data_IF_384439160983
#
_entry.id   IF_384439160983
#
_cell.length_a   1.000
_cell.length_b   1.000
_cell.length_c   1.000
_cell.angle_alpha   90.00
_cell.angle_beta   90.00
_cell.angle_gamma   90.00
#
_symmetry.space_group_name_H-M   'P 1'
#
loop_
_entity.id
_entity.type
_entity.pdbx_description
1 polymer ?
#
# COMPACT_ATOMS: atom_id res chain seq x y z
N UNK A 1 1.41 6.44 -26.79
CA UNK A 1 1.07 6.43 -25.30
C UNK A 1 1.91 5.91 -24.36
N UNK A 2 1.82 7.15 -23.37
CA UNK A 2 2.75 6.67 -22.31
C UNK A 2 2.61 5.50 -21.40
N UNK A 3 3.76 4.86 -20.74
CA UNK A 3 3.68 3.64 -19.93
C UNK A 3 2.83 3.68 -18.87
N UNK A 4 2.86 5.14 -18.23
CA UNK A 4 1.47 4.92 -17.86
C UNK A 4 -0.04 4.72 -18.37
N UNK A 5 -0.06 5.14 -19.43
CA UNK A 5 -1.08 5.28 -20.29
C UNK A 5 -1.65 3.68 -20.21
N UNK A 6 -0.69 2.92 -20.87
CA UNK A 6 -0.66 1.94 -21.46
C UNK A 6 -0.96 1.05 -20.29
N UNK A 7 -0.14 1.29 -19.02
CA UNK A 7 -0.50 -0.03 -17.35
C UNK A 7 -1.54 0.67 -17.33
N UNK A 8 -2.77 1.83 -17.38
CA UNK A 8 -4.20 1.97 -17.29
C UNK A 8 -5.11 1.37 -18.22
N UNK A 9 -4.68 1.47 -19.55
CA UNK A 9 -5.41 0.46 -20.31
C UNK A 9 -5.34 -1.05 -20.24
N UNK A 10 -4.63 -1.49 -20.12
CA UNK A 10 -3.92 -2.74 -19.69
C UNK A 10 -5.21 -3.51 -18.03
N UNK A 11 -4.71 -2.67 -17.37
CA UNK A 11 -5.31 -2.80 -16.08
C UNK A 11 -7.65 -2.81 -16.59
N UNK A 12 -7.40 -1.72 -17.09
CA UNK A 12 -8.94 -1.61 -17.57
C UNK A 12 -9.34 -2.81 -17.91
N UNK A 13 -8.70 -3.09 -19.65
CA UNK A 13 -8.91 -4.12 -19.90
C UNK A 13 -9.09 -5.82 -19.31
N UNK A 14 -8.28 -5.79 -18.83
CA UNK A 14 -8.40 -6.94 -17.23
C UNK A 14 -9.58 -7.35 -16.42
N UNK A 15 -9.55 -5.77 -15.94
CA UNK A 15 -10.85 -5.84 -15.19
C UNK A 15 -11.81 -5.25 -15.93
N UNK A 16 -12.14 -5.55 -16.97
CA UNK A 16 -13.76 -5.25 -18.06
C UNK A 16 -14.49 -3.70 -17.28
N UNK A 17 -13.47 -3.06 -16.97
CA UNK A 17 -14.19 -1.36 -16.28
C UNK A 17 -15.05 -1.87 -14.83
N UNK A 18 -14.25 -2.56 -13.85
CA UNK A 18 -14.96 -3.19 -13.27
C UNK A 18 -14.14 -2.61 -11.68
N UNK A 19 -14.28 -1.91 -10.91
CA UNK A 19 -14.09 -1.45 -9.71
C UNK A 19 -13.73 -2.26 -8.51
N UNK A 20 -12.39 -3.26 -8.38
CA UNK A 20 -11.84 -4.01 -7.25
C UNK A 20 -12.62 -3.46 -5.99
N UNK A 21 -12.64 -2.81 -5.62
CA UNK A 21 -13.64 -2.45 -4.61
C UNK A 21 -15.37 -2.53 -4.29
N UNK A 22 -15.97 -2.27 -5.14
CA UNK A 22 -17.14 -2.25 -5.26
C UNK A 22 -18.04 -3.17 -6.15
N UNK A 23 -17.27 -3.75 -6.93
CA UNK A 23 -17.75 -4.00 -8.43
C UNK A 23 -18.44 -3.34 -9.12
N UNK A 24 -18.54 -2.36 -9.09
CA UNK A 24 -19.22 -1.70 -10.09
C UNK A 24 -18.69 -1.39 -11.12
N UNK A 25 -19.23 -0.71 -12.60
CA UNK A 25 -18.40 -0.62 -13.74
C UNK A 25 -18.10 0.90 -13.66
N UNK A 26 -16.91 1.22 -14.12
CA UNK A 26 -16.03 2.53 -13.77
C UNK A 26 -16.91 3.63 -15.44
N UNK A 27 -17.86 4.88 -14.93
CA UNK A 27 -18.39 5.27 -15.93
C UNK A 27 -17.39 6.34 -16.98
N UNK A 28 -17.30 6.30 -17.93
CA UNK A 28 -16.99 7.23 -18.84
C UNK A 28 -16.84 8.81 -18.43
N UNK A 29 -17.45 9.00 -17.76
CA UNK A 29 -17.20 10.39 -16.59
C UNK A 29 -16.70 10.36 -15.79
N UNK A 30 -16.73 9.19 -15.11
CA UNK A 30 -16.47 8.59 -13.85
C UNK A 30 -14.44 9.43 -13.23
N UNK A 31 -14.12 9.56 -12.50
CA UNK A 31 -12.84 9.94 -12.36
C UNK A 31 -12.57 8.42 -11.78
N UNK A 32 -11.32 7.80 -12.07
CA UNK A 32 -10.79 6.15 -11.50
C UNK A 32 -9.29 6.32 -11.34
N UNK A 33 -8.52 5.46 -10.68
CA UNK A 33 -7.74 5.96 -10.58
C UNK A 33 -6.61 4.15 -11.01
N UNK A 34 -5.62 3.57 -11.23
CA UNK A 34 -5.33 2.38 -11.00
C UNK A 34 -4.96 2.14 -9.83
N UNK A 35 -5.18 1.26 -9.03
CA UNK A 35 -4.25 0.42 -7.97
C UNK A 35 -3.54 -0.58 -8.01
N UNK A 36 -2.65 -0.44 -7.26
CA UNK A 36 -2.00 -1.97 -6.75
C UNK A 36 -2.96 -2.36 -5.51
N UNK A 37 -3.64 -3.71 -5.77
CA UNK A 37 -4.47 -4.24 -4.41
C UNK A 37 -3.00 -4.63 -2.96
N UNK A 38 -1.79 -5.72 -3.57
CA UNK A 38 -0.97 -5.94 -2.97
C UNK A 38 -0.80 -4.79 -2.69
N UNK A 39 -0.30 -4.23 -1.61
CA UNK A 39 0.55 -2.75 -1.54
C UNK A 39 2.51 -2.96 -2.29
N UNK A 40 3.03 -1.49 -2.75
CA UNK A 40 3.85 -1.69 -3.47
C UNK A 40 5.04 -1.07 -2.11
N UNK A 41 4.54 -1.19 -0.57
CA UNK A 41 4.81 -0.58 0.07
C UNK A 41 5.99 -1.73 0.74
N UNK A 42 5.47 -2.96 0.40
CA UNK A 42 5.96 -4.21 0.93
C UNK A 42 7.10 -4.73 0.63
N UNK A 43 7.58 -4.32 -1.46
CA UNK A 43 9.00 -4.74 -1.54
C UNK A 43 9.75 -3.37 -1.32
N UNK A 44 9.14 -2.01 -0.89
CA UNK A 44 9.97 -0.70 -0.97
C UNK A 44 10.64 -0.83 0.90
N UNK A 45 9.89 -2.15 1.34
CA UNK A 45 10.61 -2.25 2.86
C UNK A 45 11.16 -3.91 2.72
N UNK A 46 10.98 -4.48 1.89
CA UNK A 46 11.73 -5.61 1.51
C UNK A 46 12.36 -5.80 0.39
N UNK A 47 13.59 -5.55 0.33
CA UNK A 47 14.77 -5.43 -1.11
C UNK A 47 14.71 -7.26 -1.70
N UNK A 48 13.69 -6.86 -2.11
CA UNK A 48 14.00 -8.18 -3.56
C UNK A 48 13.21 -8.01 -4.83
N UNK A 49 14.06 -8.17 -5.36
CA UNK A 49 13.61 -7.69 -7.28
C UNK A 49 12.98 -8.16 -7.80
N UNK A 50 12.42 -10.01 -7.74
CA UNK A 50 11.13 -10.89 -7.92
C UNK A 50 10.31 -10.49 -7.17
N UNK A 51 9.89 -9.77 -5.98
CA UNK A 51 9.02 -9.38 -5.84
C UNK A 51 8.78 -8.01 -5.94
N UNK A 52 9.31 -7.23 -6.46
CA UNK A 52 9.01 -5.70 -7.20
C UNK A 52 8.41 -6.07 -8.01
N UNK A 53 9.05 -7.19 -9.57
CA UNK A 53 8.47 -7.47 -10.60
C UNK A 53 7.57 -8.23 -10.65
N UNK A 54 6.65 -9.26 -9.55
CA UNK A 54 5.77 -9.40 -8.87
C UNK A 54 4.60 -8.61 -8.57
N UNK A 55 4.77 -7.42 -7.75
CA UNK A 55 3.77 -6.35 -7.72
C UNK A 55 3.45 -5.53 -8.42
N UNK A 56 4.72 -5.38 -9.54
CA UNK A 56 4.54 -4.09 -10.20
C UNK A 56 3.55 -4.95 -11.59
N UNK A 57 3.38 -6.16 -11.28
CA UNK A 57 3.00 -6.75 -12.63
C UNK A 57 1.39 -6.56 -13.07
N UNK A 58 1.00 -6.55 -13.90
CA UNK A 58 -0.68 -6.20 -14.00
C UNK A 58 -1.61 -7.26 -13.28
N UNK A 59 -1.60 -8.41 -12.90
CA UNK A 59 -2.24 -8.93 -11.89
C UNK A 59 -2.51 -8.62 -11.00
N UNK A 60 -1.47 -7.96 -10.21
CA UNK A 60 -2.01 -6.74 -8.76
C UNK A 60 -2.18 -5.29 -9.56
N UNK A 61 -2.77 -4.76 -10.44
CA UNK A 61 -3.02 -3.74 -10.76
C UNK A 61 -4.64 -3.89 -10.97
N UNK A 62 -5.33 -2.82 -10.38
CA UNK A 62 -6.76 -3.11 -10.65
C UNK A 62 -7.60 -1.38 -10.57
N UNK A 63 -8.43 -1.46 -11.60
CA UNK A 63 -9.40 0.16 -11.36
C UNK A 63 -9.87 0.30 -10.13
N UNK A 64 -9.74 1.82 -9.68
CA UNK A 64 -10.67 2.22 -8.95
C UNK A 64 -10.81 3.74 -8.49
N UNK A 65 -12.50 3.72 -8.25
CA UNK A 65 -13.04 4.36 -8.29
C UNK A 65 -12.24 5.44 -7.47
N UNK A 66 -12.25 6.80 -7.78
CA UNK A 66 -11.55 7.58 -7.05
C UNK A 66 -12.19 7.93 -5.56
N UNK A 67 -13.83 8.15 -5.34
CA UNK A 67 -14.37 7.74 -3.97
C UNK A 67 -13.89 6.44 -3.17
N UNK A 68 -13.67 5.12 -3.74
CA UNK A 68 -13.63 4.03 -3.57
C UNK A 68 -12.04 4.15 -2.83
N UNK A 69 -11.31 4.57 -3.79
CA UNK A 69 -9.62 4.67 -3.20
C UNK A 69 -9.95 5.41 -2.08
N UNK A 70 -10.51 6.66 -1.82
CA UNK A 70 -10.12 8.09 -1.11
C UNK A 70 -10.77 6.93 0.25
N UNK A 71 -11.66 5.51 0.10
CA UNK A 71 -12.57 5.34 1.65
C UNK A 71 -11.98 4.00 2.07
N UNK A 72 -10.84 3.53 0.79
CA UNK A 72 -10.40 2.12 1.27
C UNK A 72 -9.38 2.25 2.58
N UNK A 73 -9.81 1.12 3.20
CA UNK A 73 -8.88 0.75 4.47
C UNK A 73 -7.63 0.89 3.84
N UNK A 74 -6.60 0.66 4.94
CA UNK A 74 -5.20 0.60 4.75
C UNK A 74 -4.53 -1.29 5.58
N UNK A 75 -5.38 -1.52 5.12
CA UNK A 75 -5.81 -3.63 5.87
C UNK A 75 -4.62 -3.97 4.64
N UNK A 76 -3.84 -5.11 5.01
CA UNK A 76 -3.06 -5.65 4.19
C UNK A 76 -3.99 -6.41 3.65
N UNK A 77 -4.12 -7.25 2.34
CA UNK A 77 -4.76 -8.55 2.26
C UNK A 77 -4.47 -9.35 2.68
N UNK A 78 -5.56 -10.23 2.76
CA UNK A 78 -5.47 -11.69 3.17
C UNK A 78 -5.88 -12.58 2.56
N UNK A 79 -5.77 -13.86 2.32
CA UNK A 79 -6.70 -14.89 1.57
C UNK A 79 -8.07 -14.57 1.71
N UNK A 80 -8.41 -14.33 3.35
CA UNK A 80 -10.24 -14.23 2.88
C UNK A 80 -10.39 -12.88 2.82
N UNK A 81 -10.03 -11.80 2.51
CA UNK A 81 -10.15 -10.99 2.03
C UNK A 81 -10.46 -10.85 0.52
N UNK A 82 -9.36 -11.74 0.26
CA UNK A 82 -9.33 -12.08 -1.99
C UNK A 82 -11.01 -12.75 -1.86
N UNK A 83 -11.50 -13.37 -1.37
CA UNK A 83 -12.60 -14.34 -1.44
C UNK A 83 -13.84 -13.18 -1.55
N UNK A 84 -13.80 -12.42 -0.64
CA UNK A 84 -15.00 -11.44 -0.55
C UNK A 84 -14.52 -10.44 -1.21
N UNK A 85 -13.55 -10.39 -2.41
CA UNK A 85 -13.74 -9.25 -3.21
C UNK A 85 -15.15 -9.63 -4.69
N UNK A 86 -15.59 -8.20 -4.98
CA UNK A 86 -16.68 -8.54 -5.94
C UNK A 86 -16.03 -8.60 -7.28
N UNK A 87 -15.04 -9.63 -7.45
CA UNK A 87 -14.61 -9.88 -9.25
C UNK A 87 -14.96 -10.57 -9.20
N UNK A 88 -15.31 -11.15 -10.81
CA UNK A 88 -15.00 -12.48 -11.59
C UNK A 88 -14.12 -13.82 -11.07
N UNK A 89 -14.37 -14.47 -11.14
CA UNK A 89 -13.76 -16.44 -10.60
C UNK A 89 -12.17 -16.18 -10.99
N UNK A 90 -11.86 -15.63 -12.18
CA UNK A 90 -10.92 -15.38 -13.17
C UNK A 90 -9.86 -14.75 -12.34
N UNK A 91 -10.29 -13.32 -12.05
CA UNK A 91 -9.59 -12.30 -11.37
C UNK A 91 -8.89 -12.78 -9.78
N UNK A 92 -10.01 -13.67 -9.80
CA UNK A 92 -10.10 -14.11 -8.17
C UNK A 92 -8.98 -14.88 -8.01
N UNK A 93 -8.74 -16.29 -8.78
CA UNK A 93 -7.83 -16.99 -8.96
C UNK A 93 -6.74 -16.50 -9.33
N UNK A 94 -6.58 -15.53 -10.30
CA UNK A 94 -4.71 -14.67 -10.56
C UNK A 94 -4.69 -13.84 -9.42
N UNK A 95 -5.28 -13.49 -8.65
CA UNK A 95 -4.92 -12.59 -7.15
C UNK A 95 -4.65 -13.24 -6.18
N UNK A 96 -5.42 -14.98 -5.88
CA UNK A 96 -5.15 -15.71 -5.12
C UNK A 96 -3.23 -16.44 -5.31
N UNK A 97 -3.11 -16.63 -6.80
CA UNK A 97 -2.35 -17.18 -7.01
C UNK A 97 -1.22 -16.12 -6.73
N UNK A 98 -1.53 -15.16 -6.92
CA UNK A 98 -0.11 -14.16 -6.70
C UNK A 98 0.31 -13.69 -5.39
N UNK A 99 -1.11 -13.60 -4.47
CA UNK A 99 -1.41 -13.70 -3.07
C UNK A 99 0.04 -14.86 -2.50
N UNK A 100 -0.24 -16.03 -2.74
CA UNK A 100 0.32 -17.12 -2.32
C UNK A 100 1.91 -17.07 -2.60
N UNK A 101 2.18 -16.08 -3.94
CA UNK A 101 3.42 -16.62 -4.62
C UNK A 101 4.23 -15.36 -3.34
N UNK A 102 3.65 -14.51 -2.56
CA UNK A 102 4.33 -12.96 -2.10
C UNK A 102 3.86 -13.18 -0.59
N UNK A 103 3.20 -14.07 0.02
CA UNK A 103 2.48 -14.06 0.93
C UNK A 103 3.36 -13.99 2.52
N UNK A 104 4.78 -14.40 2.07
CA UNK A 104 5.58 -14.74 2.73
C UNK A 104 6.20 -13.42 3.03
N UNK A 105 6.21 -12.30 2.18
CA UNK A 105 7.17 -11.32 2.19
C UNK A 105 6.04 -10.10 2.79
N UNK A 106 4.25 -10.42 2.52
CA UNK A 106 2.95 -9.56 3.21
C UNK A 106 3.64 -9.77 4.64
N UNK A 107 3.66 -11.36 5.16
CA UNK A 107 3.82 -11.17 6.44
C UNK A 107 4.99 -10.64 7.43
N UNK A 108 6.27 -10.71 6.35
CA UNK A 108 7.39 -10.44 7.22
C UNK A 108 7.42 -8.73 6.96
N UNK A 109 6.43 -7.71 5.75
CA UNK A 109 6.43 -6.65 6.04
C UNK A 109 5.61 -6.07 7.14
N UNK A 110 4.16 -6.74 7.84
CA UNK A 110 3.76 -7.22 8.97
C UNK A 110 4.16 -7.22 10.06
N UNK A 111 4.97 -7.93 10.10
CA UNK A 111 5.61 -8.16 11.51
C UNK A 111 6.93 -6.91 11.76
N UNK A 112 7.12 -6.94 10.68
CA UNK A 112 8.54 -5.27 11.10
C UNK A 112 7.31 -4.04 11.36
N UNK A 113 6.28 -3.90 10.68
CA UNK A 113 5.51 -2.55 11.14
C UNK A 113 5.05 -2.92 12.49
N UNK A 114 4.95 -4.13 12.61
CA UNK A 114 4.59 -4.59 14.13
C UNK A 114 5.10 -4.22 15.52
N UNK A 115 6.38 -4.82 14.85
CA UNK A 115 7.56 -4.84 15.77
C UNK A 115 7.83 -3.01 15.81
N UNK A 116 7.78 -1.92 14.93
CA UNK A 116 8.36 -0.99 14.98
C UNK A 116 7.34 0.39 15.68
N UNK A 117 5.68 -0.68 15.81
CA UNK A 117 4.75 0.28 16.56
C UNK A 117 4.33 -0.41 17.76
N UNK A 118 4.60 -1.58 18.18
CA UNK A 118 5.15 -1.56 19.63
C UNK A 118 6.05 -0.92 20.32
N UNK A 119 7.26 -0.93 19.55
CA UNK A 119 8.71 -0.02 20.13
C UNK A 119 8.18 1.39 20.22
N UNK A 120 7.52 1.80 19.94
CA UNK A 120 7.19 3.61 19.64
C UNK A 120 6.08 3.47 20.88
N UNK A 121 5.28 2.20 21.44
CA UNK A 121 3.98 2.16 22.30
C UNK A 121 2.62 2.84 22.06
N UNK A 122 2.61 2.36 20.50
CA UNK A 122 1.39 2.12 19.48
C UNK A 122 1.14 4.03 19.32
N UNK A 123 2.30 5.17 19.64
CA UNK A 123 1.61 6.32 19.34
C UNK A 123 2.37 6.65 18.22
N UNK A 124 2.10 7.55 17.33
CA UNK A 124 3.02 8.22 16.18
C UNK A 124 3.81 8.75 16.61
N UNK A 125 5.09 8.54 15.85
CA UNK A 125 6.50 9.39 16.24
C UNK A 125 6.54 10.77 16.45
N UNK A 126 5.31 11.50 15.29
CA UNK A 126 5.51 12.76 15.59
C UNK A 126 4.64 13.42 16.37
N UNK A 127 3.34 12.83 16.22
CA UNK A 127 2.06 13.91 16.92
C UNK A 127 1.75 12.63 18.33
N UNK A 128 2.60 11.93 18.21
CA UNK A 128 2.41 11.44 20.01
C UNK A 128 1.21 11.23 20.30
N UNK A 129 0.23 11.08 19.78
CA UNK A 129 -1.51 10.47 19.51
C UNK A 129 -1.39 9.26 18.87
N UNK A 130 -2.46 8.30 19.82
CA UNK A 130 -2.48 6.33 19.61
C UNK A 130 -3.08 6.34 18.00
N UNK A 131 -1.92 5.25 18.16
CA UNK A 131 -2.47 4.69 16.45
C UNK A 131 -2.76 3.54 16.57
N UNK A 132 -3.10 2.91 16.17
CA UNK A 132 -3.37 1.30 15.71
C UNK A 132 -2.63 0.73 15.12
N UNK A 133 -2.57 -0.48 14.83
CA UNK A 133 -1.27 -1.17 13.76
C UNK A 133 -2.11 -0.84 12.64
N UNK A 134 -3.26 -0.86 12.01
CA UNK A 134 -3.76 -1.53 10.82
C UNK A 134 -4.28 0.45 10.55
N UNK A 135 -3.94 1.49 11.02
CA UNK A 135 -3.71 3.10 10.65
C UNK A 135 -2.54 3.75 11.02
N UNK A 136 -1.60 2.74 10.91
CA UNK A 136 -0.14 3.06 11.63
C UNK A 136 0.54 2.74 9.60
N UNK A 137 1.30 3.97 9.74
CA UNK A 137 1.74 3.90 7.79
C UNK A 137 3.38 3.84 8.80
N UNK A 138 4.12 2.48 7.80
CA UNK A 138 5.59 2.88 8.10
C UNK A 138 6.69 3.50 7.10
N UNK A 139 7.43 4.32 7.76
CA UNK A 139 8.31 5.82 6.92
C UNK A 139 9.39 5.26 7.29
N UNK A 140 10.72 5.82 6.72
CA UNK A 140 11.87 6.30 7.11
C UNK A 140 12.09 7.03 8.32
N UNK A 141 12.65 6.73 9.33
CA UNK A 141 13.48 8.15 9.75
C UNK A 141 14.14 9.15 9.25
N UNK A 142 14.82 8.52 8.36
CA UNK A 142 15.73 9.16 8.00
C UNK A 142 15.54 8.91 5.85
N UNK A 143 15.38 9.82 5.37
CA UNK A 143 14.95 9.48 3.44
C UNK A 143 16.47 8.85 3.25
N UNK A 144 17.55 9.55 3.75
CA UNK A 144 19.14 8.88 2.73
C UNK A 144 19.46 7.82 3.49
N UNK A 145 18.88 7.23 4.51
CA UNK A 145 19.37 5.82 4.66
C UNK A 145 18.41 4.65 3.79
N UNK A 146 19.20 3.87 3.92
CA UNK A 146 18.34 2.09 3.45
C UNK A 146 16.88 1.99 4.09
N UNK A 147 15.70 1.51 3.31
CA UNK A 147 14.65 0.82 4.26
C UNK A 147 14.72 -0.58 5.29
N UNK A 148 15.43 -0.20 6.32
CA UNK A 148 15.41 -1.54 7.77
C UNK A 148 14.42 -0.73 8.93
N UNK A 149 14.72 -2.17 9.68
CA UNK A 149 13.45 -1.81 10.79
C UNK A 149 14.32 -0.66 11.46
N UNK A 150 15.72 -0.39 12.04
CA UNK A 150 16.22 0.45 12.79
C UNK A 150 16.13 1.66 12.21
N UNK A 151 15.60 1.99 11.20
CA UNK A 151 15.26 3.35 9.96
C UNK A 151 13.91 3.62 9.96
N UNK A 152 12.80 2.91 10.70
CA UNK A 152 11.10 2.88 10.58
C UNK A 152 11.03 3.78 12.06
N UNK A 153 10.01 4.27 11.32
CA UNK A 153 8.36 4.65 12.21
C UNK A 153 7.56 4.69 11.36
N UNK A 154 6.79 4.66 12.49
CA UNK A 154 4.76 4.41 12.66
C UNK A 154 4.42 5.80 12.77
N UNK A 155 3.82 6.30 11.51
CA UNK A 155 2.99 7.80 11.68
C UNK A 155 1.70 7.36 11.51
N UNK A 156 0.84 8.16 11.75
CA UNK A 156 -0.75 8.82 11.31
C UNK A 156 -0.96 8.77 10.34
N UNK A 157 -1.74 8.81 9.58
CA UNK A 157 -1.94 9.45 7.82
C UNK A 157 -1.91 10.61 8.01
N UNK A 158 -2.33 11.43 8.94
CA UNK A 158 -1.92 13.06 8.74
C UNK A 158 -0.61 13.28 8.55
N UNK A 159 -0.07 13.02 9.46
CA UNK A 159 1.57 12.98 9.74
C UNK A 159 2.13 12.37 8.52
N UNK A 160 2.51 11.31 8.36
CA UNK A 160 2.61 10.43 7.08
C UNK A 160 2.54 11.38 5.21
N UNK A 161 1.50 12.12 5.96
CA UNK A 161 1.40 12.74 4.28
C UNK A 161 2.07 13.89 4.24
N UNK A 162 2.33 14.75 5.44
CA UNK A 162 3.33 15.65 6.23
C UNK A 162 4.49 15.17 5.46
N UNK A 163 5.26 13.74 6.03
CA UNK A 163 6.22 13.56 5.78
C UNK A 163 6.89 13.32 4.78
N UNK A 164 6.06 13.13 3.74
CA UNK A 164 5.93 13.24 2.20
C UNK A 164 6.65 14.44 1.77
N UNK A 165 6.40 15.70 2.45
CA UNK A 165 7.05 16.61 1.96
C UNK A 165 8.29 17.01 2.49
N UNK A 166 9.27 17.36 1.61
CA UNK A 166 11.03 16.97 2.28
C UNK A 166 11.36 18.11 3.37
N UNK A 167 10.67 19.83 3.36
CA UNK A 167 10.90 20.48 4.10
C UNK A 167 9.95 20.20 5.22
N UNK A 168 9.54 19.39 5.53
CA UNK A 168 8.43 19.25 6.81
C UNK A 168 8.82 18.09 7.47
N UNK A 169 9.61 17.10 6.87
CA UNK A 169 10.02 16.33 7.20
C UNK A 169 11.39 16.60 7.87
N UNK A 170 12.19 17.16 7.61
CA UNK A 170 13.81 17.87 8.05
C UNK A 170 13.66 18.02 9.56
N UNK A 171 12.47 19.25 9.73
CA UNK A 171 11.38 19.50 11.02
C UNK A 171 10.50 18.32 11.69
N UNK A 172 10.62 17.16 10.90
CA UNK A 172 10.18 16.62 12.41
C UNK A 172 11.54 15.77 12.73
N UNK A 173 12.69 15.65 11.93
CA UNK A 173 13.63 14.93 12.47
C UNK A 173 14.52 15.27 12.85
N UNK A 174 14.10 16.63 13.16
CA UNK A 174 15.09 18.10 14.04
C UNK A 174 14.36 18.27 15.42
N UNK A 175 12.83 18.39 15.02
CA UNK A 175 12.36 18.60 16.56
C UNK A 175 12.01 17.19 17.52
N UNK A 176 12.46 15.81 17.15
CA UNK A 176 13.39 14.71 18.00
C UNK A 176 14.85 14.42 17.37
N UNK A 177 15.42 14.71 18.65
CA UNK A 177 16.82 14.22 18.46
C UNK A 177 17.02 12.58 18.65
N UNK A 178 16.58 12.25 17.26
CA UNK A 178 16.60 10.76 16.72
C UNK A 178 17.82 10.31 15.95
#
# INVERSE_FOLDING_TARGET
MSISEIKKQKAYDKTQGVCIICGRQVGVSEKWSVEHYIPRAIYKWIDNQELKNKLESIDNLFIVHAYCNFQKDSSLPTSKLIDELPINEALRANIHQLYKSVERHVLEYKAMKQSVWDYQQHKCVFCHKEITLRNSILRRKNNKLTRCRENAMCLCFKCSVRAGNQHYKHRMVKKKQL
#
